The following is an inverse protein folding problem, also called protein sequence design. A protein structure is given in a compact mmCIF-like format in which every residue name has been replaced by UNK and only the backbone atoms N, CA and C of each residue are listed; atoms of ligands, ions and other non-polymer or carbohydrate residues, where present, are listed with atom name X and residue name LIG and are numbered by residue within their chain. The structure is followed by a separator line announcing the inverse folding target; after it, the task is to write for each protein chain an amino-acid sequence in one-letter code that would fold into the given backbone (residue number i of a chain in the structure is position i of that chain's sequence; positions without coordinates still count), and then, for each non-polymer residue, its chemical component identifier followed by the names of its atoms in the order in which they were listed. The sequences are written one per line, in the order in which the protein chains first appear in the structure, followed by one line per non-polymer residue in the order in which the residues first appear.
data_IF_165154155808
#
_entry.id   IF_165154155808
#
_cell.length_a   1.000
_cell.length_b   1.000
_cell.length_c   1.000
_cell.angle_alpha   90.00
_cell.angle_beta   90.00
_cell.angle_gamma   90.00
#
_symmetry.space_group_name_H-M   'P 1'
#
loop_
_entity.id
_entity.type
_entity.pdbx_description
1 polymer ?
#
# COMPACT_ATOMS: atom_id res chain seq x y z
N UNK A 1 -6.62 0.71 -28.43
CA UNK A 1 -5.41 -0.16 -29.00
C UNK A 1 -3.78 -0.43 -27.78
N UNK A 2 -3.86 -1.17 -27.54
CA UNK A 2 -2.36 -1.48 -26.67
C UNK A 2 -2.90 -1.46 -25.23
N UNK A 3 -4.07 -2.54 -25.00
CA UNK A 3 -4.02 -3.47 -23.57
C UNK A 3 -2.14 -3.82 -23.69
N UNK A 4 -1.61 -3.68 -23.07
CA UNK A 4 -0.46 -4.84 -22.64
C UNK A 4 -1.33 -6.30 -22.07
N UNK A 5 -1.24 -6.85 -22.55
CA UNK A 5 -1.47 -8.52 -22.22
C UNK A 5 -0.30 -9.19 -22.02
N UNK A 6 0.49 -8.84 -20.83
CA UNK A 6 1.15 -9.25 -20.35
C UNK A 6 0.87 -10.87 -20.28
N UNK A 7 2.02 -11.52 -21.21
CA UNK A 7 1.53 -13.06 -21.39
C UNK A 7 1.46 -13.55 -20.27
N UNK A 8 0.36 -14.13 -19.64
CA UNK A 8 0.24 -14.77 -18.46
C UNK A 8 0.98 -16.25 -18.39
N UNK A 9 1.88 -16.57 -18.40
CA UNK A 9 2.71 -17.67 -18.31
C UNK A 9 1.78 -18.83 -17.50
N UNK A 10 1.67 -19.95 -17.94
CA UNK A 10 0.86 -20.32 -17.03
C UNK A 10 1.16 -21.23 -16.20
N UNK A 11 2.46 -21.08 -15.79
CA UNK A 11 3.34 -21.35 -14.16
C UNK A 11 2.78 -20.33 -13.73
N UNK A 12 2.55 -19.20 -13.63
CA UNK A 12 2.14 -17.66 -12.83
C UNK A 12 0.45 -18.55 -12.45
N UNK A 13 -0.07 -18.83 -12.97
CA UNK A 13 -1.55 -18.99 -12.20
C UNK A 13 -1.31 -20.40 -11.79
N UNK A 14 -0.51 -20.97 -11.86
CA UNK A 14 -0.14 -22.31 -10.82
C UNK A 14 0.59 -21.52 -8.96
N UNK A 15 1.73 -20.68 -9.67
CA UNK A 15 2.19 -20.25 -8.65
C UNK A 15 1.04 -19.74 -7.46
N UNK A 16 -0.11 -19.30 -7.96
CA UNK A 16 -1.02 -18.46 -7.22
C UNK A 16 -2.02 -19.22 -6.53
N UNK A 17 -2.20 -20.25 -7.63
CA UNK A 17 -2.93 -21.58 -6.74
C UNK A 17 -2.60 -22.29 -5.52
N UNK A 18 -1.36 -22.21 -5.77
CA UNK A 18 -0.19 -22.70 -4.58
C UNK A 18 -0.29 -21.94 -3.50
N UNK A 19 0.37 -20.76 -3.79
CA UNK A 19 0.09 -19.55 -2.62
C UNK A 19 -1.07 -19.69 -1.79
N UNK A 20 -2.08 -19.42 -2.59
CA UNK A 20 -3.60 -19.65 -1.88
C UNK A 20 -3.98 -21.07 -1.23
N UNK A 21 -3.50 -22.17 -1.79
CA UNK A 21 -3.81 -23.53 -1.38
C UNK A 21 -2.91 -24.38 -1.56
N UNK A 22 -1.66 -24.44 -0.44
CA UNK A 22 -0.05 -24.88 -0.37
C UNK A 22 -0.26 -26.51 -0.65
N UNK A 23 -1.44 -27.56 -1.19
CA UNK A 23 -1.39 -28.46 -1.30
C UNK A 23 -0.23 -29.51 -1.81
N UNK A 24 -0.06 -30.79 -1.64
CA UNK A 24 0.58 -31.97 -2.29
C UNK A 24 0.09 -32.09 -3.72
N UNK A 25 -1.33 -31.47 -4.26
CA UNK A 25 -1.64 -31.89 -5.30
C UNK A 25 -1.09 -30.46 -6.15
N UNK A 26 -1.10 -28.90 -5.77
CA UNK A 26 -1.03 -27.94 -5.81
C UNK A 26 0.63 -27.71 -6.19
N UNK A 27 1.39 -28.18 -5.06
CA UNK A 27 3.07 -28.27 -5.17
C UNK A 27 2.93 -29.04 -6.40
N UNK A 28 2.93 -30.30 -7.02
CA UNK A 28 2.94 -30.95 -8.08
C UNK A 28 2.64 -30.22 -8.89
N UNK A 29 1.53 -29.98 -9.35
CA UNK A 29 1.12 -29.39 -10.85
C UNK A 29 2.09 -28.17 -10.54
N UNK A 30 2.60 -27.01 -9.89
CA UNK A 30 3.63 -25.79 -9.55
C UNK A 30 5.13 -26.68 -10.47
N UNK A 31 5.70 -28.17 -10.19
CA UNK A 31 6.88 -28.59 -10.38
C UNK A 31 6.43 -29.38 -11.67
N UNK A 32 5.44 -29.49 -12.04
CA UNK A 32 4.70 -30.04 -13.42
C UNK A 32 5.24 -29.27 -14.94
N UNK A 33 5.00 -28.12 -14.90
CA UNK A 33 5.60 -27.01 -15.67
C UNK A 33 6.50 -26.94 -15.24
N UNK A 34 7.49 -26.05 -16.88
CA UNK A 34 8.29 -25.64 -17.13
C UNK A 34 8.13 -23.69 -16.06
N UNK A 35 8.01 -24.33 -14.92
CA UNK A 35 8.18 -22.88 -14.03
C UNK A 35 9.47 -22.57 -14.17
N UNK A 36 9.81 -21.34 -14.38
CA UNK A 36 10.96 -20.63 -14.11
C UNK A 36 11.24 -19.63 -13.15
N UNK A 37 12.32 -20.29 -12.12
CA UNK A 37 12.92 -19.25 -11.07
C UNK A 37 12.66 -18.00 -11.46
N UNK A 38 11.88 -17.12 -11.19
CA UNK A 38 11.72 -16.00 -11.24
C UNK A 38 11.43 -14.70 -9.81
N UNK A 39 11.23 -13.73 -9.58
CA UNK A 39 10.88 -12.58 -8.35
C UNK A 39 10.15 -13.24 -7.28
N UNK A 40 9.49 -14.33 -7.47
CA UNK A 40 8.40 -14.63 -6.50
C UNK A 40 8.36 -16.24 -6.61
N UNK A 41 9.53 -16.98 -6.89
CA UNK A 41 9.55 -18.21 -7.10
C UNK A 41 10.77 -19.01 -7.00
N UNK A 42 11.53 -19.88 -5.81
CA UNK A 42 12.94 -20.13 -5.65
C UNK A 42 12.86 -21.93 -5.74
N UNK A 43 13.62 -22.65 -6.10
CA UNK A 43 13.54 -23.86 -6.10
C UNK A 43 15.01 -23.87 -5.35
N UNK A 44 15.62 -24.82 -4.54
CA UNK A 44 16.56 -25.53 -3.60
C UNK A 44 16.55 -26.44 -3.70
N UNK A 45 17.15 -27.00 -3.69
CA UNK A 45 17.88 -28.77 -3.50
C UNK A 45 17.75 -29.29 -2.18
N UNK A 46 18.76 -28.16 -1.20
CA UNK A 46 18.78 -28.32 0.68
C UNK A 46 18.87 -26.68 1.07
N UNK A 47 17.99 -27.34 2.27
CA UNK A 47 18.04 -26.07 3.44
C UNK A 47 19.33 -25.08 3.00
N UNK A 48 18.98 -23.55 3.14
CA UNK A 48 20.58 -22.86 2.77
C UNK A 48 20.77 -22.07 4.14
N UNK A 49 21.79 -21.60 4.86
CA UNK A 49 22.64 -20.84 5.75
C UNK A 49 21.14 -19.75 6.05
N UNK A 50 20.74 -19.65 7.41
CA UNK A 50 19.79 -19.17 7.81
C UNK A 50 19.86 -17.62 7.79
N UNK A 51 21.43 -16.71 7.75
CA UNK A 51 21.02 -15.35 7.27
C UNK A 51 21.01 -15.63 5.27
N UNK A 52 21.59 -16.13 4.61
CA UNK A 52 20.93 -16.32 3.24
C UNK A 52 19.10 -16.41 3.40
N UNK A 53 19.05 -17.53 3.53
CA UNK A 53 17.63 -17.41 3.55
C UNK A 53 16.61 -16.23 4.19
N UNK A 54 17.35 -15.74 5.19
CA UNK A 54 16.36 -14.00 5.81
C UNK A 54 16.33 -13.61 4.52
N UNK A 55 18.05 -13.48 4.02
CA UNK A 55 17.89 -12.15 2.67
C UNK A 55 17.07 -12.45 1.44
N UNK A 56 16.90 -13.78 1.48
CA UNK A 56 15.40 -13.95 0.36
C UNK A 56 14.44 -14.08 0.35
N UNK A 57 14.03 -14.15 2.00
CA UNK A 57 12.93 -13.66 2.62
C UNK A 57 12.06 -12.27 2.52
N UNK A 58 13.42 -11.48 3.43
CA UNK A 58 13.17 -10.22 3.12
C UNK A 58 13.60 -9.77 2.04
N UNK A 59 13.76 -9.65 0.58
CA UNK A 59 13.73 -9.20 -0.50
C UNK A 59 12.57 -9.61 -1.43
N UNK A 60 11.69 -11.35 -1.25
CA UNK A 60 10.49 -11.44 -1.38
C UNK A 60 9.67 -10.29 -1.11
N UNK A 61 9.59 -10.69 0.65
CA UNK A 61 8.72 -10.03 1.58
C UNK A 61 8.66 -8.12 0.79
N UNK A 62 9.52 -7.38 0.36
CA UNK A 62 9.24 -6.23 0.20
C UNK A 62 9.02 -6.05 -1.41
N UNK A 63 8.38 -6.98 -2.49
CA UNK A 63 8.14 -6.29 -3.60
C UNK A 63 6.38 -7.42 -3.98
N UNK A 64 6.64 -8.89 -4.35
CA UNK A 64 5.39 -9.14 -4.24
C UNK A 64 4.98 -10.66 -3.83
N UNK A 65 6.28 -10.85 -2.87
CA UNK A 65 5.96 -11.82 -1.73
C UNK A 65 6.42 -13.19 -2.94
N UNK A 66 6.21 -14.28 -2.43
CA UNK A 66 6.46 -15.62 -2.99
C UNK A 66 6.41 -17.02 -1.93
N UNK A 67 7.38 -17.59 -2.91
CA UNK A 67 7.94 -19.34 -2.42
C UNK A 67 9.21 -19.75 -2.54
N UNK A 68 9.63 -20.39 -1.62
CA UNK A 68 10.56 -21.01 -1.68
C UNK A 68 10.45 -22.40 -1.28
N UNK A 69 10.90 -22.88 -2.49
CA UNK A 69 10.68 -25.26 -2.71
C UNK A 69 11.68 -25.04 -1.72
N UNK A 70 12.19 -26.11 -1.58
CA UNK A 70 13.04 -26.68 -0.75
C UNK A 70 13.35 -28.78 -1.19
N UNK A 71 14.05 -29.30 -1.34
CA UNK A 71 14.04 -30.59 -2.14
C UNK A 71 13.57 -30.89 -3.78
N UNK A 72 14.00 -29.65 -4.24
CA UNK A 72 14.22 -29.59 -6.09
C UNK A 72 15.41 -29.14 -6.46
N UNK A 73 15.86 -29.91 -7.51
CA UNK A 73 17.02 -29.72 -8.18
C UNK A 73 16.79 -29.38 -9.45
N UNK A 74 17.61 -28.32 -9.63
CA UNK A 74 17.98 -27.72 -11.03
C UNK A 74 19.01 -28.72 -11.65
N UNK A 75 18.61 -29.23 -12.57
CA UNK A 75 19.28 -30.32 -13.58
C UNK A 75 19.81 -29.57 -14.94
N UNK A 76 19.01 -28.57 -15.68
CA UNK A 76 19.60 -27.75 -16.60
C UNK A 76 19.00 -26.29 -16.21
N UNK A 77 19.22 -25.44 -16.68
CA UNK A 77 18.46 -24.02 -16.71
C UNK A 77 17.15 -23.95 -16.99
N UNK A 78 16.55 -23.80 -16.15
CA UNK A 78 15.19 -23.86 -16.32
C UNK A 78 13.94 -25.23 -15.98
N UNK A 79 15.13 -26.53 -15.62
CA UNK A 79 14.43 -27.54 -15.51
C UNK A 79 14.52 -27.96 -14.25
N UNK A 80 13.49 -28.42 -13.78
CA UNK A 80 13.30 -28.86 -12.08
C UNK A 80 12.72 -30.27 -11.65
N UNK A 81 13.93 -31.29 -11.24
CA UNK A 81 13.46 -32.31 -10.82
C UNK A 81 13.44 -32.10 -9.11
N UNK A 82 12.33 -33.13 -8.36
CA UNK A 82 12.00 -33.85 -7.79
C UNK A 82 13.52 -34.44 -6.79
N UNK A 83 13.85 -33.79 -5.92
CA UNK A 83 15.19 -34.57 -4.95
C UNK A 83 14.51 -34.97 -3.94
N UNK A 84 13.64 -34.17 -3.01
CA UNK A 84 13.23 -34.15 -1.52
C UNK A 84 14.76 -33.90 -0.83
N UNK A 85 14.40 -33.35 0.28
CA UNK A 85 15.43 -33.16 1.50
C UNK A 85 15.75 -34.34 1.80
N UNK A 86 16.91 -34.53 2.22
CA UNK A 86 17.52 -35.85 2.56
C UNK A 86 17.82 -35.64 4.36
N UNK A 87 17.70 -34.20 5.29
CA UNK A 87 18.02 -34.03 6.62
C UNK A 87 16.19 -33.89 7.22
N UNK A 88 16.04 -34.77 8.25
CA UNK A 88 14.73 -34.36 9.36
C UNK A 88 14.95 -32.58 9.62
N UNK A 89 14.00 -32.05 9.54
CA UNK A 89 14.05 -30.74 10.34
C UNK A 89 12.71 -30.13 10.98
N UNK A 90 13.21 -29.21 12.16
CA UNK A 90 11.98 -28.95 13.25
C UNK A 90 11.67 -27.46 12.67
N UNK A 91 10.10 -27.57 12.44
CA UNK A 91 9.61 -26.39 11.71
C UNK A 91 9.99 -25.05 13.21
N UNK A 92 10.06 -25.78 14.44
CA UNK A 92 10.07 -24.84 15.53
C UNK A 92 11.64 -24.30 15.56
N UNK A 93 12.63 -25.02 15.34
CA UNK A 93 14.09 -24.62 14.95
C UNK A 93 14.14 -23.38 13.91
N UNK A 94 13.54 -24.10 13.04
CA UNK A 94 13.71 -22.79 11.84
C UNK A 94 13.45 -21.88 12.12
N UNK A 95 12.22 -21.77 12.88
CA UNK A 95 11.65 -19.99 13.18
C UNK A 95 12.54 -19.29 13.87
N UNK A 96 12.96 -19.99 14.86
CA UNK A 96 13.48 -19.89 16.10
C UNK A 96 14.99 -18.98 15.64
N UNK A 97 15.52 -20.00 14.71
CA UNK A 97 16.91 -19.51 13.59
C UNK A 97 16.93 -17.93 12.79
N UNK A 98 15.64 -18.33 12.42
CA UNK A 98 15.20 -17.19 11.61
C UNK A 98 14.88 -15.75 12.12
N UNK A 99 14.01 -16.13 13.37
CA UNK A 99 13.49 -14.53 14.06
C UNK A 99 14.46 -13.51 14.11
N UNK A 100 15.86 -13.66 14.43
CA UNK A 100 17.15 -12.74 15.05
C UNK A 100 16.79 -12.17 13.68
N UNK A 101 16.83 -12.19 12.22
CA UNK A 101 17.28 -12.32 11.21
C UNK A 101 16.03 -11.21 10.57
N UNK A 102 14.75 -10.99 10.70
CA UNK A 102 13.27 -10.92 10.35
C UNK A 102 12.77 -10.02 11.45
N UNK A 103 12.06 -9.02 10.64
CA UNK A 103 10.90 -7.95 11.82
C UNK A 103 9.77 -9.32 11.98
N UNK A 104 9.38 -9.39 13.17
CA UNK A 104 7.95 -9.93 13.40
C UNK A 104 6.90 -9.68 12.70
N UNK A 105 6.54 -8.73 11.68
CA UNK A 105 5.51 -8.06 11.60
C UNK A 105 5.57 -9.22 10.30
N UNK A 106 6.55 -9.59 9.64
CA UNK A 106 6.70 -10.44 8.29
C UNK A 106 6.20 -11.51 8.30
N UNK A 107 5.09 -11.65 7.82
CA UNK A 107 4.27 -13.15 7.52
C UNK A 107 5.21 -13.88 6.49
N UNK A 108 5.53 -15.06 7.45
CA UNK A 108 5.97 -16.13 6.72
C UNK A 108 5.03 -17.67 7.22
N UNK A 109 4.92 -18.60 6.04
CA UNK A 109 4.72 -20.18 6.50
C UNK A 109 5.15 -20.75 6.46
N UNK A 110 5.80 -21.57 6.79
CA UNK A 110 6.58 -22.79 7.27
C UNK A 110 5.50 -24.11 7.08
N UNK A 111 6.23 -25.03 6.03
CA UNK A 111 4.79 -26.11 5.22
C UNK A 111 6.00 -27.19 4.95
N UNK A 112 5.91 -28.42 6.30
CA UNK A 112 6.56 -29.43 5.51
C UNK A 112 5.53 -30.56 4.35
N UNK A 113 6.37 -31.21 3.77
CA UNK A 113 5.02 -31.75 2.50
C UNK A 113 5.80 -33.32 2.02
N UNK A 114 5.65 -34.28 2.70
CA UNK A 114 5.79 -35.23 2.53
C UNK A 114 4.94 -36.44 1.58
N UNK A 115 5.32 -36.75 0.76
CA UNK A 115 4.30 -37.60 -0.39
C UNK A 115 4.60 -39.17 -0.05
N UNK A 116 3.83 -39.60 0.62
CA UNK A 116 3.45 -40.82 1.15
C UNK A 116 3.01 -41.86 -0.04
N UNK A 117 2.50 -41.88 -1.12
CA UNK A 117 1.64 -42.05 -2.20
C UNK A 117 2.79 -42.95 -3.03
N UNK A 118 2.02 -44.00 -3.90
CA UNK A 118 2.50 -44.33 -4.93
C UNK A 118 2.01 -43.96 -6.52
N UNK A 119 1.38 -42.84 -6.36
CA UNK A 119 0.31 -42.48 -7.42
C UNK A 119 1.78 -41.53 -8.03
N UNK A 120 2.76 -41.37 -7.68
CA UNK A 120 3.73 -40.26 -8.19
C UNK A 120 5.04 -40.73 -8.21
N UNK A 121 5.48 -41.70 -8.92
CA UNK A 121 6.61 -42.09 -8.71
C UNK A 121 8.22 -41.28 -8.49
N UNK A 122 7.96 -40.24 -8.78
CA UNK A 122 8.72 -39.22 -8.66
C UNK A 122 8.88 -38.42 -7.79
N UNK A 123 7.67 -38.39 -6.68
CA UNK A 123 7.50 -37.76 -5.54
C UNK A 123 7.58 -38.87 -4.23
N UNK A 124 7.43 -39.99 -4.65
CA UNK A 124 7.11 -41.31 -3.48
C UNK A 124 8.60 -41.28 -2.74
N UNK A 125 8.03 -41.30 -1.29
CA UNK A 125 8.62 -40.86 -0.39
C UNK A 125 9.54 -39.92 0.22
N UNK A 126 9.53 -38.97 -1.03
CA UNK A 126 10.04 -37.70 -1.11
C UNK A 126 9.38 -36.33 -0.02
N UNK A 127 10.26 -35.83 0.94
CA UNK A 127 10.20 -35.11 2.04
C UNK A 127 11.15 -33.42 1.43
N UNK A 128 9.53 -32.10 1.09
CA UNK A 128 9.83 -31.11 0.74
C UNK A 128 9.58 -29.73 1.97
N UNK A 129 10.45 -28.91 1.83
CA UNK A 129 9.81 -27.83 3.12
C UNK A 129 9.54 -26.61 1.67
N UNK A 130 8.34 -25.73 2.12
CA UNK A 130 8.02 -24.97 1.42
C UNK A 130 7.87 -23.68 2.29
N UNK A 131 8.36 -22.48 2.09
CA UNK A 131 8.56 -21.28 2.75
C UNK A 131 7.42 -20.29 2.06
N UNK A 132 6.24 -19.79 2.10
CA UNK A 132 5.74 -19.01 1.63
C UNK A 132 5.87 -17.38 2.45
N UNK A 133 6.22 -16.63 1.84
CA UNK A 133 6.39 -15.50 1.95
C UNK A 133 4.90 -14.35 1.69
N UNK A 134 4.20 -14.02 2.56
CA UNK A 134 3.47 -13.07 2.62
C UNK A 134 3.97 -11.31 2.03
N UNK A 135 3.54 -10.61 0.46
CA UNK A 135 3.60 -9.42 0.54
C UNK A 135 1.95 -8.47 1.28
N UNK A 136 2.79 -7.68 1.91
CA UNK A 136 1.85 -6.90 2.48
C UNK A 136 2.17 -5.23 3.08
N UNK A 137 1.58 -4.38 2.01
CA UNK A 137 2.47 -3.16 1.29
C UNK A 137 2.27 -2.11 2.64
N UNK A 138 1.03 -2.75 3.64
CA UNK A 138 1.17 -1.85 4.62
C UNK A 138 2.55 -1.67 5.79
N UNK A 139 2.89 -2.90 5.40
CA UNK A 139 4.13 -3.29 6.47
C UNK A 139 5.70 -3.08 5.85
N UNK A 140 5.59 -2.89 5.04
CA UNK A 140 7.28 -2.96 3.59
C UNK A 140 7.41 -0.99 4.09
N UNK A 141 8.42 -1.11 3.80
CA UNK A 141 9.87 -1.51 3.79
C UNK A 141 10.23 -2.47 4.92
N UNK A 142 10.67 -4.08 4.88
CA UNK A 142 11.17 -4.84 6.03
C UNK A 142 12.65 -4.56 5.69
N UNK A 143 13.55 -4.79 7.03
CA UNK A 143 14.64 -4.69 6.91
C UNK A 143 15.62 -5.62 7.73
N UNK A 144 16.46 -6.02 7.49
CA UNK A 144 17.63 -6.77 7.83
C UNK A 144 17.58 -6.72 9.50
N UNK A 145 17.52 -7.74 10.42
CA UNK A 145 18.02 -7.08 12.66
C UNK A 145 19.33 -7.70 12.69
N UNK A 146 19.81 -8.72 11.94
CA UNK A 146 20.92 -8.77 12.09
C UNK A 146 22.08 -9.15 10.88
N UNK A 147 23.23 -9.18 11.22
CA UNK A 147 23.86 -9.42 10.17
C UNK A 147 24.53 -11.16 10.39
N UNK A 148 24.60 -11.65 9.04
CA UNK A 148 25.20 -12.74 8.73
C UNK A 148 26.79 -12.72 7.50
N UNK A 149 26.57 -13.77 7.37
CA UNK A 149 27.75 -14.05 6.08
C UNK A 149 27.26 -13.32 4.93
N UNK A 150 26.15 -13.90 4.65
CA UNK A 150 25.26 -13.36 3.36
C UNK A 150 24.30 -12.11 3.64
N UNK A 151 24.29 -11.84 4.79
CA UNK A 151 23.13 -10.64 4.88
C UNK A 151 23.71 -9.58 5.65
N UNK A 152 23.35 -8.33 5.47
CA UNK A 152 24.09 -7.38 6.31
C UNK A 152 22.67 -6.64 7.20
N UNK A 153 23.16 -6.27 8.43
CA UNK A 153 22.05 -5.32 8.79
C UNK A 153 21.23 -4.36 8.53
N UNK A 154 20.35 -3.73 8.48
CA UNK A 154 19.70 -2.31 8.56
C UNK A 154 19.65 -1.97 6.89
N UNK A 155 19.66 -3.75 6.33
CA UNK A 155 19.84 -3.22 4.71
C UNK A 155 18.50 -3.70 4.15
N UNK A 156 17.46 -3.17 3.80
CA UNK A 156 16.45 -3.55 2.34
C UNK A 156 17.06 -4.45 1.78
N UNK A 157 16.80 -5.02 1.41
CA UNK A 157 16.63 -6.27 0.26
C UNK A 157 15.38 -6.56 -0.97
N UNK A 158 15.52 -6.37 -2.03
CA UNK A 158 14.91 -6.77 -3.07
C UNK A 158 15.13 -7.60 -3.88
N UNK A 159 14.20 -8.50 -4.68
CA UNK A 159 14.42 -9.49 -5.86
C UNK A 159 14.60 -8.87 -7.00
N UNK A 160 15.79 -9.17 -7.29
CA UNK A 160 16.03 -8.75 -9.10
C UNK A 160 15.98 -10.25 -10.02
N UNK A 161 15.05 -10.71 -10.81
CA UNK A 161 14.86 -12.24 -11.32
C UNK A 161 15.54 -13.04 -10.04
N UNK A 162 16.18 -13.43 -10.06
CA UNK A 162 16.98 -14.95 -9.13
C UNK A 162 17.62 -14.19 -8.46
N UNK A 163 18.02 -12.92 -8.05
CA UNK A 163 18.62 -12.25 -7.60
C UNK A 163 18.39 -11.91 -5.95
N UNK A 164 19.12 -11.59 -4.80
CA UNK A 164 18.22 -10.56 -3.97
C UNK A 164 19.42 -9.88 -3.43
N UNK A 165 19.00 -8.38 -3.72
CA UNK A 165 20.19 -7.28 -3.88
C UNK A 165 19.65 -6.53 -2.87
N UNK A 166 20.49 -5.19 -2.38
CA UNK A 166 20.33 -4.47 -1.11
C UNK A 166 19.38 -3.08 -2.85
N UNK A 167 18.19 -2.76 -2.03
CA UNK A 167 17.41 -1.97 -2.09
C UNK A 167 18.24 -0.73 -3.19
N UNK A 168 17.80 0.31 -4.51
CA UNK A 168 18.21 1.23 -4.62
C UNK A 168 17.02 2.41 -4.70
N UNK A 169 17.69 3.79 -4.86
CA UNK A 169 16.68 4.98 -4.87
C UNK A 169 15.02 4.26 -5.01
N UNK A 170 15.17 4.27 -6.51
CA UNK A 170 13.65 4.13 -7.45
C UNK A 170 13.00 3.39 -6.81
N UNK A 171 13.45 1.86 -6.81
CA UNK A 171 12.79 1.09 -6.24
C UNK A 171 12.09 1.47 -4.57
N UNK A 172 13.32 1.99 -3.71
CA UNK A 172 12.39 2.16 -2.50
C UNK A 172 11.62 3.06 -2.57
N UNK A 173 11.46 4.39 -3.47
CA UNK A 173 10.44 5.36 -4.32
C UNK A 173 9.27 4.19 -4.00
N UNK A 174 9.55 3.20 -5.02
CA UNK A 174 7.81 2.53 -5.36
C UNK A 174 7.98 1.74 -4.03
N UNK A 175 8.22 1.31 -2.97
CA UNK A 175 7.59 0.73 -2.17
C UNK A 175 7.21 1.48 -1.03
N UNK A 176 7.76 2.76 -0.87
CA UNK A 176 6.95 3.57 0.20
C UNK A 176 5.61 4.42 -0.60
N UNK A 177 5.62 4.70 -2.17
CA UNK A 177 4.56 5.46 -3.01
C UNK A 177 3.28 4.07 -2.25
N UNK A 178 3.86 2.96 -2.61
CA UNK A 178 2.93 1.11 -2.72
C UNK A 178 1.91 1.68 -1.29
N UNK A 179 3.12 1.44 -0.38
CA UNK A 179 2.68 1.78 1.09
C UNK A 179 1.87 2.89 1.12
N UNK A 180 2.03 3.91 1.09
CA UNK A 180 1.24 5.42 1.04
C UNK A 180 -0.26 5.26 0.35
N UNK A 181 0.01 4.43 -0.29
CA UNK A 181 -1.62 3.98 -0.97
C UNK A 181 -2.14 3.36 -0.89
N UNK A 182 -1.81 2.46 0.05
CA UNK A 182 -2.44 1.23 0.56
C UNK A 182 -3.23 1.98 2.39
N UNK A 183 -2.47 2.37 2.45
CA UNK A 183 -2.45 3.08 4.19
C UNK A 183 -3.34 4.68 3.93
N UNK A 184 -3.36 4.82 2.54
CA UNK A 184 -4.69 5.69 2.02
C UNK A 184 -5.93 5.41 1.43
N UNK A 185 -6.15 4.21 0.98
CA UNK A 185 -7.31 3.37 0.75
C UNK A 185 -8.48 3.08 2.15
N UNK A 186 -7.35 3.41 3.03
CA UNK A 186 -8.76 3.73 4.67
C UNK A 186 -8.62 5.24 4.34
N UNK A 187 -7.92 5.93 3.77
CA UNK A 187 -7.97 7.67 3.71
C UNK A 187 -8.74 8.29 3.54
N UNK A 188 -9.87 7.61 2.08
CA UNK A 188 -11.05 7.88 1.69
C UNK A 188 -12.07 8.57 2.42
N UNK A 189 -12.18 8.02 3.84
CA UNK A 189 -13.08 8.26 4.57
C UNK A 189 -13.28 9.49 5.95
N UNK A 190 -11.47 9.23 6.09
CA UNK A 190 -10.75 10.55 6.62
C UNK A 190 -10.87 11.89 5.93
N UNK A 191 -10.47 11.64 4.59
CA UNK A 191 -10.33 12.78 3.81
C UNK A 191 -11.60 13.50 3.77
N UNK A 192 -12.77 12.72 3.23
CA UNK A 192 -14.08 12.90 3.41
C UNK A 192 -14.71 13.79 4.27
N UNK A 193 -14.41 13.45 5.59
CA UNK A 193 -14.62 14.58 7.24
C UNK A 193 -13.68 16.01 6.37
N UNK A 194 -12.66 15.32 6.68
CA UNK A 194 -11.26 16.93 6.27
C UNK A 194 -11.96 17.72 4.99
N UNK A 195 -12.27 17.22 4.24
CA UNK A 195 -12.77 18.04 3.07
C UNK A 195 -13.93 18.86 3.15
N UNK A 196 -14.95 17.92 3.67
CA UNK A 196 -16.17 18.57 4.50
C UNK A 196 -16.22 19.63 5.23
N UNK A 197 -15.18 19.73 6.45
CA UNK A 197 -15.28 20.71 6.98
C UNK A 197 -14.19 21.59 6.59
N UNK A 198 -13.42 21.59 5.08
CA UNK A 198 -12.42 22.45 4.59
C UNK A 198 -13.75 23.29 3.59
N UNK A 199 -14.14 22.67 3.22
CA UNK A 199 -15.86 23.02 2.01
C UNK A 199 -16.58 24.01 3.30
N UNK A 200 -16.87 23.77 4.19
CA UNK A 200 -17.57 24.59 5.40
C UNK A 200 -16.76 25.88 5.80
N UNK A 201 -15.58 25.66 5.88
CA UNK A 201 -14.76 27.01 6.22
C UNK A 201 -14.68 27.49 4.59
N UNK A 202 -14.73 27.26 3.76
CA UNK A 202 -15.05 27.90 2.36
C UNK A 202 -16.08 28.62 1.91
N UNK A 203 -17.58 28.36 2.22
CA UNK A 203 -18.76 28.82 2.33
C UNK A 203 -18.81 30.22 4.14
N UNK A 204 -18.15 30.14 4.86
CA UNK A 204 -17.53 30.97 5.62
C UNK A 204 -16.75 32.59 4.88
N UNK A 205 -16.20 31.84 4.38
CA UNK A 205 -15.17 33.06 3.58
C UNK A 205 -15.94 34.07 2.98
N UNK A 206 -17.01 33.55 2.36
CA UNK A 206 -18.11 34.35 1.07
C UNK A 206 -18.90 35.05 2.34
N UNK A 207 -18.35 36.54 2.42
CA UNK A 207 -19.78 36.93 3.21
C UNK A 207 -21.03 37.22 1.92
N UNK A 208 -22.65 37.03 3.09
CA UNK A 208 -23.85 36.61 2.37
C UNK A 208 -24.17 38.29 1.84
N UNK A 209 -23.56 39.32 2.07
CA UNK A 209 -23.96 40.64 1.66
C UNK A 209 -22.51 41.47 2.08
N UNK A 210 -22.33 42.52 1.10
CA UNK A 210 -21.85 43.35 0.14
C UNK A 210 -22.11 44.48 0.72
N UNK A 211 -20.93 45.58 1.81
CA UNK A 211 -21.51 46.91 1.73
C UNK A 211 -20.92 47.72 0.65
N UNK A 212 -21.72 48.24 -0.20
CA UNK A 212 -21.36 49.08 -1.60
C UNK A 212 -21.57 50.71 -0.74
N UNK A 213 -20.40 51.39 -1.11
CA UNK A 213 -20.32 53.02 -1.01
C UNK A 213 -21.53 53.59 -1.64
N UNK A 214 -22.36 54.34 -1.26
CA UNK A 214 -23.52 54.96 -1.72
C UNK A 214 -23.41 56.28 -1.91
N UNK A 215 -22.28 57.15 -0.90
CA UNK A 215 -22.41 58.59 -0.91
C UNK A 215 -20.76 58.48 0.30
N UNK A 216 -20.56 59.39 -0.58
CA UNK A 216 -18.89 60.19 0.38
C UNK A 216 -19.02 61.64 0.42
N UNK A 217 -19.05 62.31 1.79
CA UNK A 217 -18.94 63.69 2.20
C UNK A 217 -18.01 63.83 2.64
N UNK A 218 -17.09 64.58 1.20
CA UNK A 218 -15.90 65.22 1.95
C UNK A 218 -15.87 66.21 3.01
N UNK A 219 -14.81 65.74 4.20
CA UNK A 219 -14.42 66.48 5.10
C UNK A 219 -14.65 68.38 4.45
N UNK A 220 -15.71 68.75 5.21
CA UNK A 220 -15.45 70.31 4.93
C UNK A 220 -14.72 71.11 6.27
N UNK A 221 -14.19 71.78 6.16
CA UNK A 221 -12.78 72.97 6.89
C UNK A 221 -13.94 73.89 7.02
N UNK A 222 -14.78 74.16 8.16
CA UNK A 222 -15.16 75.55 8.21
C UNK A 222 -14.28 76.80 8.24
N UNK A 223 -14.07 77.84 7.64
CA UNK A 223 -13.37 78.64 7.27
C UNK A 223 -13.99 79.84 8.29
N UNK A 224 -13.61 79.48 9.89
CA UNK A 224 -13.70 80.03 11.14
C UNK A 224 -12.58 80.30 11.71
N UNK A 225 -11.81 81.01 11.54
CA UNK A 225 -10.47 81.44 12.62
C UNK A 225 -10.68 82.00 13.20
N UNK A 226 -11.33 81.37 14.93
CA UNK A 226 -11.90 82.34 15.88
C UNK A 226 -12.26 81.33 17.64
N UNK A 227 -11.13 81.41 18.21
CA UNK A 227 -11.27 81.27 19.36
C UNK A 227 -12.11 80.40 20.38
N UNK A 228 -11.65 79.24 21.06
CA UNK A 228 -11.54 78.89 21.86
C UNK A 228 -13.17 77.81 22.36
N UNK A 229 -12.58 75.86 22.35
CA UNK A 229 -13.64 75.40 23.08
C UNK A 229 -13.99 74.78 22.42
N UNK A 230 -14.26 73.27 22.50
CA UNK A 230 -15.63 72.54 22.34
C UNK A 230 -15.12 71.98 20.74
N UNK A 231 -15.03 70.24 20.59
CA UNK A 231 -15.95 69.60 19.59
C UNK A 231 -14.79 69.37 18.38
N UNK A 232 -13.39 68.77 19.12
CA UNK A 232 -12.79 67.99 17.67
C UNK A 232 -13.58 66.64 17.09
N UNK A 233 -14.90 66.63 16.78
CA UNK A 233 -15.61 65.84 16.28
C UNK A 233 -15.56 65.60 14.50
N UNK A 234 -15.71 66.78 14.27
CA UNK A 234 -15.71 66.11 12.56
C UNK A 234 -14.28 66.50 11.33
N UNK A 235 -13.43 65.83 11.76
CA UNK A 235 -12.83 65.74 10.66
C UNK A 235 -12.22 64.83 9.87
N UNK A 236 -13.31 63.40 10.20
CA UNK A 236 -13.59 62.66 8.75
C UNK A 236 -14.50 62.51 7.96
N UNK A 237 -14.54 62.35 6.62
CA UNK A 237 -15.49 62.48 5.48
C UNK A 237 -16.28 61.42 6.25
N UNK A 238 -17.63 61.49 6.36
CA UNK A 238 -19.00 60.46 6.45
C UNK A 238 -18.92 59.83 5.33
N UNK A 239 -19.06 58.40 5.01
CA UNK A 239 -19.12 57.76 4.23
C UNK A 239 -20.66 56.55 4.28
N UNK A 240 -21.36 56.47 4.03
CA UNK A 240 -22.79 55.98 3.80
C UNK A 240 -22.15 55.15 3.49
N UNK A 241 -22.65 53.53 3.65
CA UNK A 241 -22.46 52.17 3.07
C UNK A 241 -23.97 51.86 2.85
N UNK A 242 -24.58 50.87 1.70
CA UNK A 242 -25.74 50.05 1.63
C UNK A 242 -25.22 48.93 1.59
N UNK A 243 -26.23 48.03 1.96
CA UNK A 243 -25.74 46.62 2.10
C UNK A 243 -26.32 45.79 1.18
N UNK A 244 -25.88 45.39 0.50
CA UNK A 244 -26.78 44.60 -0.51
C UNK A 244 -26.19 43.00 -0.67
N UNK A 245 -27.19 42.16 -1.03
CA UNK A 245 -26.79 40.35 -1.43
C UNK A 245 -25.82 40.34 -2.16
N UNK A 246 -24.69 39.68 -1.87
CA UNK A 246 -23.57 39.10 -2.15
C UNK A 246 -24.08 38.33 -3.40
N UNK A 247 -23.63 38.78 -4.97
CA UNK A 247 -23.92 37.94 -6.06
C UNK A 247 -23.10 36.76 -6.15
N UNK A 248 -21.73 36.91 -5.45
CA UNK A 248 -20.86 35.63 -5.36
C UNK A 248 -21.22 34.41 -4.80
N UNK A 249 -22.14 34.97 -3.48
CA UNK A 249 -22.57 34.05 -2.30
C UNK A 249 -23.34 32.72 -3.27
N UNK A 250 -22.94 31.53 -2.86
CA UNK A 250 -23.14 30.10 -3.53
C UNK A 250 -24.95 30.12 -3.21
N UNK A 251 -25.64 29.65 -3.79
CA UNK A 251 -26.88 29.48 -4.41
C UNK A 251 -27.03 28.30 -3.49
N UNK A 252 -26.62 27.26 -3.09
CA UNK A 252 -26.88 25.93 -2.17
C UNK A 252 -25.84 26.46 -1.01
N UNK A 253 -26.81 25.98 0.12
CA UNK A 253 -26.55 26.49 1.48
C UNK A 253 -25.79 24.93 1.51
N UNK A 254 -24.59 25.46 2.48
CA UNK A 254 -23.84 23.99 2.69
C UNK A 254 -24.59 23.03 3.25
N UNK A 255 -25.46 23.23 3.82
CA UNK A 255 -26.33 22.04 4.60
C UNK A 255 -27.52 21.52 3.28
N UNK A 256 -27.59 21.87 2.40
CA UNK A 256 -28.46 21.50 1.34
C UNK A 256 -27.45 21.05 0.38
N UNK A 257 -26.15 21.31 0.11
CA UNK A 257 -25.25 20.20 -0.38
C UNK A 257 -24.72 19.14 0.60
N UNK A 258 -24.91 18.91 1.63
CA UNK A 258 -24.82 18.19 2.56
C UNK A 258 -26.39 16.92 2.45
N UNK A 259 -27.18 17.49 2.31
CA UNK A 259 -28.31 17.26 2.59
C UNK A 259 -28.68 15.96 0.65
N UNK A 260 -28.17 16.68 -0.16
CA UNK A 260 -27.67 16.09 -1.50
C UNK A 260 -26.56 15.19 -1.47
N UNK A 261 -25.88 15.08 -0.82
CA UNK A 261 -24.77 13.92 -0.37
C UNK A 261 -25.33 13.17 0.00
N UNK A 262 -26.19 13.34 1.10
CA UNK A 262 -26.60 11.70 1.77
C UNK A 262 -27.72 11.39 1.05
N UNK A 263 -28.39 11.72 -0.21
CA UNK A 263 -29.13 11.15 -0.98
C UNK A 263 -28.73 10.42 -2.24
N UNK A 264 -27.57 11.15 -2.47
CA UNK A 264 -26.87 10.04 -3.55
C UNK A 264 -25.94 8.71 -2.80
N UNK A 265 -25.47 8.67 -1.88
CA UNK A 265 -25.08 8.08 -0.74
C UNK A 265 -25.70 6.70 -0.07
N UNK A 266 -27.53 7.14 -0.45
CA UNK A 266 -28.36 5.97 0.15
C UNK A 266 -28.77 5.20 -1.25
N UNK A 267 -28.86 5.88 -2.24
CA UNK A 267 -28.78 5.38 -3.66
C UNK A 267 -27.81 3.98 -3.68
N UNK A 268 -26.50 4.82 -3.83
CA UNK A 268 -25.37 3.65 -3.66
C UNK A 268 -25.23 2.79 -3.15
N UNK A 269 -26.34 2.54 -1.78
CA UNK A 269 -26.36 1.41 -0.78
C UNK A 269 -26.99 0.81 -1.03
N UNK A 270 -28.37 1.45 -1.85
CA UNK A 270 -29.69 0.55 -2.32
C UNK A 270 -28.97 -0.55 -3.40
N UNK A 271 -28.01 0.60 -4.36
CA UNK A 271 -27.90 -0.42 -5.50
C UNK A 271 -26.83 -1.43 -5.21
N UNK A 272 -26.07 -1.73 -4.21
CA UNK A 272 -25.08 -2.53 -4.03
C UNK A 272 -25.63 -4.05 -3.05
N UNK A 273 -26.82 -3.38 -2.59
CA UNK A 273 -27.32 -4.18 -1.91
C UNK A 273 -28.21 -5.46 -2.54
N UNK A 274 -28.55 -4.64 -3.82
CA UNK A 274 -29.78 -5.36 -4.96
C UNK A 274 -28.81 -6.28 -5.80
N UNK A 275 -27.62 -5.61 -5.85
CA UNK A 275 -26.86 -6.63 -6.72
C UNK A 275 -26.15 -8.15 -6.13
N UNK A 276 -26.15 -8.10 -4.79
CA UNK A 276 -25.55 -9.06 -3.94
C UNK A 276 -27.07 -10.15 -3.94
#
# INVERSE_FOLDING_TARGET
MGSNVENDKPWKEQLASFLKDPTRRNLRNLLQLEAVEDNDLEFKRELLPFDLLAKHILAMANKDGGAIVFGVEETNLNQFSPCGLSNSFDITDIEKKLEPYVPKKLEISIIPTYYKGEDYPEFKDKLFLIIIVKYNPRYVPFIALKSGENLKKDTIYIRRNRASEPINYDELQEILNNRIETEYSTTDERKLIEHLEELKELYNYIPKSIKKVVSYKPPSVPLNFGLAGQQFKNFFGETEYETLPNPDYPEESYEGFIKRLIEIKKDIIIKLVKKS
#
